data_IF_325439979673
#
_entry.id   IF_325439979673
#
_cell.length_a   1.000
_cell.length_b   1.000
_cell.length_c   1.000
_cell.angle_alpha   90.00
_cell.angle_beta   90.00
_cell.angle_gamma   90.00
#
_symmetry.space_group_name_H-M   'P 1'
#
loop_
_entity.id
_entity.type
_entity.pdbx_description
1 polymer ?
#
# COMPACT_ATOMS: atom_id res chain seq x y z
N UNK A 1 6.46 -19.47 -5.70
CA UNK A 1 6.40 -20.66 -6.24
C UNK A 1 5.11 -20.41 -7.48
N UNK A 2 5.10 -20.98 -8.48
CA UNK A 2 3.82 -20.79 -9.45
C UNK A 2 3.20 -21.96 -9.09
N UNK A 3 1.84 -21.98 -8.85
CA UNK A 3 0.46 -22.99 -8.48
C UNK A 3 -0.02 -22.77 -9.77
N UNK A 4 -0.85 -23.75 -9.73
CA UNK A 4 -1.91 -23.88 -10.96
C UNK A 4 -2.75 -25.19 -10.57
N UNK A 5 -3.91 -24.64 -10.82
CA UNK A 5 -5.49 -25.83 -10.00
C UNK A 5 -6.84 -25.43 -10.48
N UNK A 6 -8.15 -26.03 -10.03
CA UNK A 6 -8.87 -25.56 -10.08
C UNK A 6 -9.52 -23.98 -9.18
N UNK A 7 -10.92 -23.90 -8.95
CA UNK A 7 -10.97 -22.78 -7.88
C UNK A 7 -11.23 -22.94 -6.72
N UNK A 8 -11.49 -24.74 -6.57
CA UNK A 8 -11.41 -25.32 -4.92
C UNK A 8 -10.04 -25.79 -4.55
N UNK A 9 -9.31 -25.69 -5.17
CA UNK A 9 -7.70 -25.62 -4.74
C UNK A 9 -7.29 -24.52 -5.15
N UNK A 10 -7.24 -23.58 -5.45
CA UNK A 10 -7.34 -22.06 -5.23
C UNK A 10 -7.80 -21.43 -3.65
N UNK A 11 -9.12 -21.50 -3.55
CA UNK A 11 -9.14 -21.40 -2.25
C UNK A 11 -8.90 -22.11 -1.01
N UNK A 12 -7.85 -23.22 -1.44
CA UNK A 12 -7.47 -24.35 0.22
C UNK A 12 -6.34 -23.43 0.08
N UNK A 13 -5.42 -23.00 -1.08
CA UNK A 13 -4.66 -22.23 -0.95
C UNK A 13 -4.55 -21.08 -0.19
N UNK A 14 -4.86 -20.24 -0.80
CA UNK A 14 -5.44 -18.82 -0.24
C UNK A 14 -5.78 -19.62 1.52
N UNK A 15 -6.36 -20.22 2.03
CA UNK A 15 -7.28 -20.21 3.45
C UNK A 15 -5.47 -21.14 4.16
N UNK A 16 -4.51 -21.58 2.93
CA UNK A 16 -3.70 -21.89 3.67
C UNK A 16 -2.58 -20.45 4.17
N UNK A 17 -2.56 -19.74 3.06
CA UNK A 17 -1.40 -18.80 2.97
C UNK A 17 -1.36 -17.79 4.33
N UNK A 18 -2.65 -17.68 4.37
CA UNK A 18 -2.63 -16.98 5.75
C UNK A 18 -2.13 -17.30 7.42
N UNK A 19 -1.71 -18.78 6.84
CA UNK A 19 -1.01 -19.36 8.19
C UNK A 19 -0.17 -19.45 8.49
N UNK A 20 0.95 -19.20 7.36
CA UNK A 20 2.23 -19.35 7.41
C UNK A 20 2.66 -17.95 7.84
N UNK A 21 3.85 -18.05 8.19
CA UNK A 21 4.58 -16.70 8.86
C UNK A 21 5.92 -16.48 8.17
N UNK A 22 5.67 -15.81 7.45
CA UNK A 22 6.60 -15.83 5.97
C UNK A 22 7.66 -14.56 7.13
N UNK A 23 8.91 -14.20 5.83
CA UNK A 23 9.36 -12.56 6.22
C UNK A 23 8.91 -11.92 5.01
N UNK A 24 8.63 -12.59 3.84
CA UNK A 24 7.83 -11.91 2.92
C UNK A 24 6.73 -12.44 2.15
N UNK A 25 5.97 -12.11 1.28
CA UNK A 25 4.83 -12.65 0.84
C UNK A 25 4.62 -11.89 -0.28
N UNK A 26 4.51 -12.31 -1.50
CA UNK A 26 4.38 -11.83 -3.27
C UNK A 26 3.13 -12.53 -3.81
N UNK A 27 2.10 -12.05 -3.91
CA UNK A 27 0.71 -12.68 -4.30
C UNK A 27 0.74 -11.90 -5.70
N UNK A 28 1.11 -12.41 -6.52
CA UNK A 28 0.36 -12.34 -8.18
C UNK A 28 -0.46 -13.13 -8.51
N UNK A 29 -1.58 -13.00 -8.76
CA UNK A 29 -2.77 -13.64 -8.94
C UNK A 29 -3.10 -13.53 -10.57
N UNK A 30 -2.96 -14.56 -11.17
CA UNK A 30 -3.09 -14.26 -12.85
C UNK A 30 -3.57 -15.64 -13.54
N UNK A 31 -4.71 -14.91 -14.08
CA UNK A 31 -5.55 -16.25 -15.02
C UNK A 31 -6.71 -16.53 -13.92
N UNK A 32 -6.79 -15.69 -12.76
CA UNK A 32 -8.31 -16.22 -12.05
C UNK A 32 -9.29 -16.18 -12.53
N UNK A 33 -10.56 -16.46 -12.57
CA UNK A 33 -12.08 -15.49 -12.56
C UNK A 33 -12.08 -14.71 -11.45
N UNK A 34 -12.43 -13.28 -12.22
CA UNK A 34 -12.19 -12.36 -11.42
C UNK A 34 -13.64 -11.92 -10.37
N UNK A 35 -14.21 -13.01 -10.64
CA UNK A 35 -15.47 -13.52 -9.16
C UNK A 35 -14.72 -14.11 -8.45
N UNK A 36 -13.57 -14.58 -8.26
CA UNK A 36 -12.77 -15.56 -7.41
C UNK A 36 -11.87 -14.80 -6.71
N UNK A 37 -11.43 -13.77 -7.33
CA UNK A 37 -10.34 -12.71 -6.69
C UNK A 37 -11.50 -11.77 -5.78
N UNK A 38 -12.46 -11.12 -6.31
CA UNK A 38 -13.17 -10.68 -5.81
C UNK A 38 -13.92 -10.65 -3.94
N UNK A 39 -14.01 -12.56 -4.10
CA UNK A 39 -14.50 -13.36 -3.30
C UNK A 39 -13.47 -13.62 -1.95
N UNK A 40 -12.60 -13.35 -2.74
CA UNK A 40 -10.61 -13.80 -1.68
C UNK A 40 -10.35 -12.93 -1.15
N UNK A 41 -10.11 -11.08 -2.09
CA UNK A 41 -9.30 -10.34 -1.48
C UNK A 41 -10.20 -9.26 -1.10
N UNK A 42 -10.95 -10.04 -0.32
CA UNK A 42 -11.54 -8.95 0.97
C UNK A 42 -10.72 -8.20 2.11
N UNK A 43 -11.06 -7.02 2.89
CA UNK A 43 -10.56 -6.85 4.18
C UNK A 43 -10.34 -7.77 5.26
N UNK A 44 -11.06 -8.91 5.57
CA UNK A 44 -10.75 -10.01 6.24
C UNK A 44 -9.42 -10.95 5.89
N UNK A 45 -9.48 -11.20 4.97
CA UNK A 45 -8.22 -12.05 4.12
C UNK A 45 -7.12 -11.09 4.07
N UNK A 46 -7.09 -9.44 3.32
CA UNK A 46 -5.87 -8.89 3.19
C UNK A 46 -5.84 -8.55 5.04
N UNK A 47 -6.33 -8.35 5.92
CA UNK A 47 -5.86 -8.34 7.49
C UNK A 47 -5.19 -9.70 7.67
N UNK A 48 -5.77 -10.15 7.81
CA UNK A 48 -5.32 -11.91 8.03
C UNK A 48 -3.83 -12.28 7.34
N UNK A 49 -3.60 -11.48 6.43
CA UNK A 49 -1.86 -11.62 5.21
C UNK A 49 -1.37 -10.51 5.82
N UNK A 50 -1.82 -9.71 6.63
CA UNK A 50 -0.72 -8.43 7.21
C UNK A 50 -0.47 -8.97 8.33
N UNK A 51 -0.72 -9.86 9.03
CA UNK A 51 -0.59 -10.39 10.50
C UNK A 51 0.76 -11.84 10.11
N UNK A 52 0.60 -12.63 9.30
CA UNK A 52 1.16 -13.72 8.67
C UNK A 52 2.45 -13.09 7.73
N UNK A 53 2.77 -11.97 7.44
CA UNK A 53 4.04 -11.52 7.10
C UNK A 53 4.35 -10.05 7.47
N UNK A 54 6.03 -9.86 7.31
CA UNK A 54 6.79 -8.93 7.66
C UNK A 54 6.39 -7.85 6.07
N UNK A 55 6.65 -8.67 4.69
CA UNK A 55 6.29 -7.49 3.84
C UNK A 55 5.18 -8.28 2.84
N UNK A 56 3.97 -7.67 2.31
CA UNK A 56 3.06 -8.27 1.49
C UNK A 56 3.20 -7.59 0.59
N UNK A 57 3.53 -8.36 -0.46
CA UNK A 57 2.89 -7.78 -2.08
C UNK A 57 1.44 -8.36 -2.54
N UNK A 58 0.86 -7.61 -2.99
CA UNK A 58 -0.51 -8.30 -3.36
C UNK A 58 -0.63 -7.73 -4.88
N UNK A 59 -0.53 -7.96 -6.19
CA UNK A 59 -0.60 -7.67 -7.51
C UNK A 59 -1.85 -8.33 -8.02
N UNK A 60 -2.75 -7.18 -7.79
CA UNK A 60 -3.79 -7.70 -7.56
C UNK A 60 -4.96 -6.25 -8.21
N UNK A 61 -4.99 -6.03 -9.46
CA UNK A 61 -5.96 -4.92 -9.65
C UNK A 61 -7.78 -4.99 -9.38
N UNK A 62 -8.16 -5.46 -9.03
CA UNK A 62 -9.50 -6.01 -9.20
C UNK A 62 -9.98 -6.41 -7.57
N UNK A 63 -9.31 -6.25 -6.58
CA UNK A 63 -9.47 -6.45 -5.29
C UNK A 63 -10.97 -5.52 -4.18
N UNK A 64 -10.70 -5.73 -3.32
CA UNK A 64 -12.22 -5.37 -2.62
C UNK A 64 -11.82 -4.85 -1.24
N UNK A 65 -10.28 -4.53 -1.15
CA UNK A 65 -9.53 -3.80 -0.43
C UNK A 65 -10.44 -2.24 0.03
N UNK A 66 -11.18 -2.11 1.27
CA UNK A 66 -11.88 -0.60 1.55
C UNK A 66 -10.70 0.05 2.00
N UNK A 67 -10.64 1.49 1.47
CA UNK A 67 -10.04 2.82 2.47
C UNK A 67 -10.04 2.24 4.00
N UNK A 68 -10.84 2.06 4.28
CA UNK A 68 -11.01 1.59 5.48
C UNK A 68 -9.97 0.78 5.93
N UNK A 69 -9.66 -0.84 5.63
CA UNK A 69 -8.43 -1.61 5.49
C UNK A 69 -7.60 -1.39 5.58
N UNK A 70 -6.82 -0.30 4.78
CA UNK A 70 -5.31 0.67 4.22
C UNK A 70 -5.46 1.50 5.50
N UNK A 71 -6.04 1.95 6.18
CA UNK A 71 -5.99 3.15 7.04
C UNK A 71 -6.08 2.40 8.70
N UNK A 72 -6.93 1.09 8.74
CA UNK A 72 -6.92 0.26 9.51
C UNK A 72 -5.19 -0.23 9.81
N UNK A 73 -4.84 -1.02 8.47
CA UNK A 73 -3.72 -1.23 8.36
C UNK A 73 -2.37 -0.30 8.52
N UNK A 74 -2.48 0.96 8.33
CA UNK A 74 -2.00 2.00 8.60
C UNK A 74 -1.32 2.30 10.16
N UNK A 75 -2.61 2.09 11.05
CA UNK A 75 -2.37 2.43 12.39
C UNK A 75 -2.12 1.46 13.11
N UNK A 76 -2.34 -0.04 12.27
CA UNK A 76 -1.36 -1.28 12.80
C UNK A 76 0.07 -1.24 12.98
N UNK A 77 0.51 -0.89 11.69
CA UNK A 77 1.72 -0.24 11.34
C UNK A 77 2.36 0.38 12.77
N UNK A 78 1.54 1.49 12.90
CA UNK A 78 2.16 2.65 13.74
C UNK A 78 2.03 1.97 15.49
N UNK A 79 0.83 1.19 15.98
CA UNK A 79 0.89 0.76 16.94
C UNK A 79 1.39 -0.81 17.22
N UNK A 80 2.24 -1.27 15.95
CA UNK A 80 2.52 -2.29 16.74
C UNK A 80 1.69 -3.70 16.21
N UNK A 81 0.85 -3.64 16.07
CA UNK A 81 -0.20 -4.64 16.49
C UNK A 81 -0.19 -5.38 14.99
N UNK A 82 0.23 -5.42 14.45
CA UNK A 82 0.59 -6.09 13.12
C UNK A 82 2.29 -6.50 12.51
N UNK A 83 2.46 -7.86 12.29
CA UNK A 83 3.28 -7.94 11.62
C UNK A 83 4.31 -7.18 10.59
N UNK A 84 3.24 -6.99 9.60
CA UNK A 84 3.75 -6.26 8.39
C UNK A 84 4.42 -5.11 8.65
N UNK A 85 5.40 -4.71 7.70
CA UNK A 85 6.47 -3.48 8.19
C UNK A 85 6.64 -3.06 6.62
N UNK A 86 5.89 -3.68 5.34
CA UNK A 86 5.82 -2.87 4.28
C UNK A 86 4.79 -3.93 3.46
N UNK A 87 3.72 -2.98 2.67
CA UNK A 87 2.90 -3.06 2.02
C UNK A 87 3.12 -2.29 0.70
N UNK A 88 2.85 -3.15 -0.19
CA UNK A 88 2.58 -2.91 -1.69
C UNK A 88 1.48 -3.51 -2.36
N UNK A 89 0.11 -2.39 -2.53
CA UNK A 89 -0.88 -2.84 -3.73
C UNK A 89 -1.12 -2.82 -4.52
N UNK A 90 -1.67 -3.18 -5.71
CA UNK A 90 -2.94 -2.95 -6.50
C UNK A 90 -3.94 -2.25 -5.86
N UNK A 91 -4.19 -0.58 -6.02
CA UNK A 91 -5.44 0.26 -5.77
C UNK A 91 -5.73 0.76 -6.96
N UNK A 92 -6.98 1.04 -6.56
CA UNK A 92 -8.55 1.98 -7.58
C UNK A 92 -7.84 3.63 -6.89
N UNK A 93 -7.97 4.16 -7.98
CA UNK A 93 -7.42 6.05 -7.44
C UNK A 93 -8.52 6.56 -6.19
N UNK A 94 -9.92 5.88 -6.69
CA UNK A 94 -11.25 6.04 -5.51
C UNK A 94 -10.32 5.48 -3.90
N UNK A 95 -10.41 4.31 -4.02
CA UNK A 95 -8.98 3.66 -2.40
C UNK A 95 -7.85 4.49 -2.39
N UNK A 96 -7.12 4.88 -2.39
CA UNK A 96 -6.06 5.53 -2.47
C UNK A 96 -6.43 7.10 -1.59
N UNK A 97 -7.02 7.48 -2.87
CA UNK A 97 -8.04 8.89 -2.14
C UNK A 97 -8.50 9.22 -0.86
N UNK A 98 -9.17 7.83 -0.59
CA UNK A 98 -10.09 7.38 0.05
C UNK A 98 -9.13 7.62 1.53
N UNK A 99 -8.34 6.60 1.44
CA UNK A 99 -7.37 6.25 2.43
C UNK A 99 -6.42 7.42 3.00
N UNK A 100 -5.75 8.12 2.05
CA UNK A 100 -5.22 9.27 2.12
C UNK A 100 -5.93 10.15 3.57
N UNK A 101 -7.41 10.32 2.59
CA UNK A 101 -8.46 11.29 3.40
C UNK A 101 -8.80 10.81 4.97
N UNK A 102 -8.80 9.84 4.69
CA UNK A 102 -8.77 8.59 6.15
C UNK A 102 -7.56 8.93 7.27
N UNK A 103 -7.06 9.13 7.00
CA UNK A 103 -5.26 9.73 7.71
C UNK A 103 -4.88 10.99 7.67
N UNK A 104 -6.32 12.25 6.83
CA UNK A 104 -5.81 13.47 7.41
C UNK A 104 -4.80 14.07 5.99
N UNK A 105 -4.60 13.41 5.50
CA UNK A 105 -4.05 14.14 3.75
C UNK A 105 -4.66 14.31 2.72
N UNK A 106 -5.02 14.95 2.61
CA UNK A 106 -6.01 15.66 0.96
C UNK A 106 -4.92 15.63 -0.18
N UNK A 107 -5.48 15.88 -1.23
CA UNK A 107 -4.79 16.03 -2.39
C UNK A 107 -5.75 17.43 -3.46
N UNK A 108 -5.67 18.29 -3.82
CA UNK A 108 -6.78 19.37 -4.34
C UNK A 108 -5.56 19.68 -5.19
N UNK A 109 -6.07 20.33 -6.71
CA UNK A 109 -5.68 20.87 -7.35
C UNK A 109 -4.01 20.83 -7.81
N UNK A 110 -3.11 20.05 -7.41
CA UNK A 110 -1.57 19.75 -7.62
C UNK A 110 -0.86 19.98 -6.23
N UNK A 111 -1.65 19.90 -4.85
CA UNK A 111 -1.22 20.85 -3.78
C UNK A 111 -1.35 19.53 -2.88
N UNK A 112 -0.92 19.18 -1.95
CA UNK A 112 -1.47 18.67 -0.89
C UNK A 112 -1.44 18.84 0.23
N UNK A 113 -2.61 18.93 1.36
CA UNK A 113 -2.91 19.60 2.45
C UNK A 113 -2.86 18.03 3.38
N UNK A 114 -2.44 18.47 4.89
CA UNK A 114 -2.90 18.19 5.96
C UNK A 114 -2.35 19.00 7.64
N UNK A 115 -3.25 18.62 8.09
CA UNK A 115 -3.33 19.06 9.34
C UNK A 115 -2.37 18.57 10.20
N UNK A 116 -1.14 17.89 10.18
CA UNK A 116 -0.29 17.09 10.78
C UNK A 116 1.15 17.15 10.25
N UNK A 117 2.13 17.23 10.86
CA UNK A 117 3.36 17.68 10.11
C UNK A 117 3.85 16.25 9.60
N UNK A 118 3.76 16.60 7.70
CA UNK A 118 4.28 15.71 6.63
C UNK A 118 5.07 16.09 6.40
N UNK A 119 6.04 15.51 5.07
CA UNK A 119 6.66 15.79 4.67
C UNK A 119 6.32 15.20 3.27
N UNK A 120 6.58 15.79 1.74
CA UNK A 120 5.64 15.69 0.87
C UNK A 120 7.16 15.39 -0.40
N UNK A 121 7.52 14.19 -0.70
CA UNK A 121 8.50 14.40 -1.94
C UNK A 121 8.10 13.59 -3.27
N UNK A 122 8.61 14.52 -4.46
CA UNK A 122 8.08 13.93 -5.86
C UNK A 122 9.53 13.58 -6.08
N UNK A 123 9.29 12.34 -7.42
CA UNK A 123 10.15 11.56 -7.73
C UNK A 123 9.87 11.64 -9.25
N UNK A 124 10.32 11.56 -10.12
CA UNK A 124 10.33 11.10 -11.23
C UNK A 124 11.40 10.69 -12.18
N UNK A 125 10.82 8.94 -12.69
CA UNK A 125 12.10 8.17 -13.08
C UNK A 125 11.88 8.42 -14.99
N UNK A 126 13.30 7.72 -15.11
CA UNK A 126 13.38 7.96 -16.06
C UNK A 126 12.63 7.46 -17.62
N UNK A 127 11.28 6.83 -17.26
CA UNK A 127 9.98 6.12 -18.22
C UNK A 127 8.80 6.93 -17.99
N UNK A 128 8.61 8.25 -16.97
CA UNK A 128 7.30 8.94 -16.96
C UNK A 128 7.31 8.38 -15.75
N UNK A 129 7.20 7.39 -14.88
CA UNK A 129 6.80 6.70 -13.80
C UNK A 129 7.31 8.03 -12.96
N UNK A 130 6.40 8.58 -12.59
CA UNK A 130 6.33 9.93 -11.31
C UNK A 130 5.63 9.73 -10.11
N UNK A 131 6.19 9.19 -8.89
CA UNK A 131 5.65 9.00 -8.00
C UNK A 131 5.80 10.13 -6.51
N UNK A 132 4.87 10.32 -5.33
CA UNK A 132 4.53 10.94 -4.29
C UNK A 132 4.96 10.24 -3.20
N UNK A 133 6.15 10.12 -2.69
CA UNK A 133 6.27 9.84 -1.30
C UNK A 133 5.91 10.84 0.07
N UNK A 134 5.10 10.60 0.82
CA UNK A 134 4.90 10.95 2.01
C UNK A 134 5.32 10.35 3.37
N UNK A 135 6.25 10.90 3.52
CA UNK A 135 6.39 10.98 5.18
C UNK A 135 5.49 11.23 6.73
N UNK A 136 4.69 10.42 6.92
CA UNK A 136 4.69 10.56 8.23
C UNK A 136 5.03 10.00 9.40
N UNK A 137 5.85 10.75 10.11
CA UNK A 137 6.52 10.01 11.54
C UNK A 137 7.91 8.83 11.05
N UNK A 138 7.01 7.79 11.25
CA UNK A 138 8.07 6.67 10.55
C UNK A 138 7.85 5.74 9.61
N UNK A 139 6.75 6.28 8.61
CA UNK A 139 6.01 5.83 7.67
C UNK A 139 6.59 6.63 6.56
N UNK A 140 6.86 5.84 5.90
CA UNK A 140 6.53 6.26 4.39
C UNK A 140 5.59 5.65 2.99
N UNK A 141 4.70 6.58 2.95
CA UNK A 141 3.53 5.89 1.97
C UNK A 141 4.14 6.24 0.46
N UNK A 142 4.53 5.58 -1.10
CA UNK A 142 4.37 5.74 -1.63
C UNK A 142 3.36 5.53 -3.27
N UNK A 143 3.08 6.78 -3.76
CA UNK A 143 1.78 6.38 -4.54
C UNK A 143 2.43 7.07 -6.26
N UNK A 144 2.08 6.07 -7.23
CA UNK A 144 2.30 6.80 -8.39
C UNK A 144 1.64 8.62 -8.60
N UNK A 145 2.33 8.95 -9.46
CA UNK A 145 1.03 10.13 -9.54
C UNK A 145 -0.33 9.51 -10.17
N UNK A 146 0.04 8.60 -11.42
CA UNK A 146 -1.43 8.16 -11.70
C UNK A 146 -2.46 7.94 -10.66
N UNK A 147 -2.02 7.72 -9.49
CA UNK A 147 -3.75 7.72 -8.54
C UNK A 147 -4.36 8.91 -8.63
N UNK A 148 -3.73 10.38 -9.18
CA UNK A 148 -4.72 11.41 -9.12
C UNK A 148 -5.23 11.34 -10.58
N UNK A 149 -4.78 10.71 -11.85
CA UNK A 149 -5.10 10.97 -12.94
C UNK A 149 -5.78 9.85 -13.73
N UNK A 150 -5.42 8.41 -13.20
CA UNK A 150 -5.97 7.28 -13.80
C UNK A 150 -6.48 6.30 -12.61
N UNK A 151 -7.54 5.48 -13.10
CA UNK A 151 -8.31 4.24 -12.98
C UNK A 151 -7.55 3.96 -11.45
N UNK A 152 -5.93 3.04 -11.86
CA UNK A 152 -5.60 1.98 -10.88
C UNK A 152 -3.85 2.83 -11.13
N UNK A 153 -3.10 2.35 -9.62
CA UNK A 153 -2.04 2.64 -9.35
C UNK A 153 -1.76 1.81 -8.35
N UNK A 154 -0.23 1.85 -8.06
CA UNK A 154 0.17 1.19 -6.77
C UNK A 154 0.21 2.28 -5.68
N UNK A 155 -0.38 1.25 -4.39
CA UNK A 155 -0.39 2.27 -3.07
C UNK A 155 0.54 1.10 -1.96
N UNK A 156 1.72 1.57 -1.35
CA UNK A 156 2.64 1.20 -0.72
C UNK A 156 2.85 1.30 0.45
N UNK A 157 3.26 0.75 1.49
CA UNK A 157 3.57 1.82 2.40
C UNK A 157 4.65 1.01 3.23
N UNK A 158 5.77 1.70 3.69
CA UNK A 158 6.87 0.82 4.77
C UNK A 158 7.10 1.67 6.05
N UNK A 159 7.20 1.19 7.07
CA UNK A 159 7.48 1.58 8.52
C UNK A 159 9.09 1.32 8.89
N UNK A 160 9.48 2.30 9.06
CA UNK A 160 10.96 2.86 9.27
C UNK A 160 10.99 2.35 11.07
N UNK A 161 11.46 1.47 10.97
CA UNK A 161 12.11 0.87 12.80
C UNK A 161 13.10 2.11 13.43
N UNK A 162 14.12 2.24 12.63
CA UNK A 162 15.02 3.34 13.04
C UNK A 162 15.09 5.09 12.23
N UNK A 163 15.55 5.86 13.25
CA UNK A 163 15.80 7.53 12.74
C UNK A 163 16.79 6.86 11.24
N UNK A 164 17.83 6.21 11.53
CA UNK A 164 18.76 5.98 10.27
C UNK A 164 17.84 5.39 9.12
N UNK A 165 17.09 4.67 8.92
CA UNK A 165 16.37 3.87 8.14
C UNK A 165 15.39 4.77 7.32
N UNK A 166 14.63 5.83 8.04
CA UNK A 166 14.05 7.04 7.90
C UNK A 166 14.96 7.93 6.83
N UNK A 167 15.87 8.36 7.69
CA UNK A 167 17.02 9.43 7.55
C UNK A 167 16.87 9.00 5.65
N UNK A 168 17.86 7.74 5.63
CA UNK A 168 18.40 7.10 4.93
C UNK A 168 17.39 6.94 3.36
N UNK A 169 15.30 6.81 3.67
CA UNK A 169 14.85 7.10 3.06
C UNK A 169 14.74 8.66 2.73
N UNK A 170 14.47 9.58 3.44
CA UNK A 170 14.13 11.10 2.96
C UNK A 170 15.51 11.80 1.94
N UNK A 171 16.67 11.04 2.14
CA UNK A 171 17.86 11.28 1.54
C UNK A 171 18.31 10.86 0.61
N UNK A 172 16.93 10.26 -0.59
CA UNK A 172 17.50 9.89 -1.85
C UNK A 172 17.41 10.84 -2.45
N UNK A 173 18.57 10.97 -3.94
CA UNK A 173 18.98 12.13 -4.30
C UNK A 173 18.23 12.34 -5.38
N UNK A 174 17.20 11.91 -5.64
CA UNK A 174 16.19 12.24 -6.70
C UNK A 174 14.28 12.73 -6.33
N UNK A 175 15.01 13.05 -4.76
CA UNK A 175 13.85 13.78 -4.34
C UNK A 175 13.39 15.31 -4.23
N UNK A 176 12.48 15.80 -4.76
CA UNK A 176 12.53 17.11 -5.01
C UNK A 176 11.00 17.01 -3.66
N UNK A 177 11.32 18.21 -2.68
CA UNK A 177 10.32 18.55 -2.13
C UNK A 177 9.02 19.32 -2.15
N UNK A 178 8.18 18.73 -1.97
CA UNK A 178 7.00 19.23 -2.55
C UNK A 178 6.72 20.60 -1.30
N UNK A 179 5.88 21.07 -1.46
CA UNK A 179 5.24 22.32 -0.42
C UNK A 179 3.62 21.62 0.08
N UNK A 180 4.07 21.20 1.17
CA UNK A 180 2.33 20.73 2.16
C UNK A 180 1.97 22.04 2.12
N UNK A 181 0.65 21.98 1.99
CA UNK A 181 -0.33 23.14 2.69
C UNK A 181 -1.46 22.97 3.98
N UNK A 182 -1.33 23.74 4.91
CA UNK A 182 -2.12 23.67 5.95
C UNK A 182 -3.74 23.83 5.70
N UNK A 183 -4.98 22.95 6.10
CA UNK A 183 -6.01 22.62 5.63
C UNK A 183 -6.95 23.83 6.71
#
# INVERSE_FOLDING_TARGET
IQLTGSEEFHREVFNLIKEFKAKSLDLGIHRVGNELLKEMMVDSYFHDLTKACEALRVNVQDNRITPEALQQMYKNMIEGSTMCRCLSIGARKDQCVSALKLIGVCYRDGTFFSNRDIEVNYQMYEWKDERYTIFDGCLEIVLGRHVFEDDYSSFAVAFHKTREELQKAKNREDFVRIKVSTE
#
